data_IF_566035024093
#
_entry.id   IF_566035024093
#
_cell.length_a   1.000
_cell.length_b   1.000
_cell.length_c   1.000
_cell.angle_alpha   90.00
_cell.angle_beta   90.00
_cell.angle_gamma   90.00
#
_symmetry.space_group_name_H-M   'P 1'
#
loop_
_entity.id
_entity.type
_entity.pdbx_description
1 polymer ?
#
# COMPACT_ATOMS: atom_id res chain seq x y z
N UNK A 1 9.29 -12.27 -20.74
CA UNK A 1 8.09 -10.93 -20.59
C UNK A 1 7.27 -10.99 -19.42
N UNK A 2 7.95 -10.10 -18.36
CA UNK A 2 6.49 -9.76 -17.82
C UNK A 2 7.58 -8.78 -16.67
N UNK A 3 7.96 -7.48 -17.02
CA UNK A 3 8.28 -6.28 -16.34
C UNK A 3 6.84 -6.02 -16.46
N UNK A 4 6.18 -5.99 -15.23
CA UNK A 4 5.12 -5.23 -14.72
C UNK A 4 5.82 -3.72 -14.22
N UNK A 5 5.02 -3.31 -15.31
CA UNK A 5 5.60 -1.82 -14.52
C UNK A 5 3.98 -1.53 -14.03
N UNK A 6 3.75 -2.29 -12.94
CA UNK A 6 2.12 -1.97 -12.27
C UNK A 6 3.38 -1.00 -10.88
N UNK A 7 3.07 0.08 -10.97
CA UNK A 7 3.37 0.59 -9.63
C UNK A 7 2.19 0.87 -8.63
N UNK A 8 2.15 -0.47 -7.86
CA UNK A 8 1.40 -0.93 -7.12
C UNK A 8 1.46 -0.29 -5.58
N UNK A 9 0.78 0.48 -4.94
CA UNK A 9 0.55 0.64 -3.37
C UNK A 9 -0.14 0.50 -2.38
N UNK A 10 0.29 0.13 -1.42
CA UNK A 10 -0.71 -0.31 -0.70
C UNK A 10 -1.21 0.34 0.67
N UNK A 11 -1.99 0.83 0.94
CA UNK A 11 -1.93 2.04 1.89
C UNK A 11 -3.13 1.47 2.83
N UNK A 12 -2.24 1.51 4.18
CA UNK A 12 -3.25 1.05 5.45
C UNK A 12 -3.49 2.20 6.34
N UNK A 13 -4.28 2.31 6.79
CA UNK A 13 -4.88 2.53 8.37
C UNK A 13 -4.99 1.92 9.54
N UNK A 14 -3.36 2.32 10.70
CA UNK A 14 -3.38 1.69 11.93
C UNK A 14 -4.13 2.66 12.92
N UNK A 15 -4.97 1.96 13.78
CA UNK A 15 -5.03 2.68 15.41
C UNK A 15 -4.61 1.83 16.21
N UNK A 16 -4.50 0.42 15.71
CA UNK A 16 -3.78 -0.32 16.93
C UNK A 16 -2.97 -1.35 16.60
N UNK A 17 -2.06 -0.80 15.51
CA UNK A 17 -0.67 -2.13 14.68
C UNK A 17 -1.18 -3.43 14.33
N UNK A 18 -2.82 -3.95 14.43
CA UNK A 18 -2.99 -4.90 13.32
C UNK A 18 -2.90 -5.00 12.20
N UNK A 19 -3.29 -4.21 11.69
CA UNK A 19 -3.90 -3.77 10.15
C UNK A 19 -2.49 -3.76 9.40
N UNK A 20 -1.24 -3.27 9.87
CA UNK A 20 -0.03 -3.12 9.70
C UNK A 20 0.43 -4.69 9.05
N UNK A 21 -0.25 -5.32 9.41
CA UNK A 21 1.07 -7.14 9.50
C UNK A 21 0.44 -7.51 7.84
N UNK A 22 -0.93 -7.52 7.74
CA UNK A 22 -1.61 -7.96 6.65
C UNK A 22 -1.13 -7.48 5.31
N UNK A 23 -1.11 -6.43 5.50
CA UNK A 23 -0.71 -4.61 4.64
C UNK A 23 0.52 -5.32 4.15
N UNK A 24 1.64 -5.39 5.14
CA UNK A 24 3.07 -6.00 4.78
C UNK A 24 3.18 -7.06 4.13
N UNK A 25 2.58 -8.14 4.44
CA UNK A 25 2.40 -9.69 3.53
C UNK A 25 2.09 -9.40 1.97
N UNK A 26 0.82 -8.69 2.30
CA UNK A 26 0.36 -7.82 0.64
C UNK A 26 1.56 -7.24 -0.16
N UNK A 27 1.89 -6.25 0.56
CA UNK A 27 3.18 -5.70 -0.47
C UNK A 27 3.93 -7.11 -0.56
N UNK A 28 4.54 -7.31 0.26
CA UNK A 28 5.57 -8.12 0.05
C UNK A 28 5.29 -9.67 -1.28
N UNK A 29 4.51 -10.24 -1.23
CA UNK A 29 3.88 -10.78 -2.28
C UNK A 29 3.86 -10.00 -3.53
N UNK A 30 3.15 -8.85 -3.56
CA UNK A 30 2.51 -8.04 -4.79
C UNK A 30 3.51 -7.57 -4.97
N UNK A 31 4.91 -7.43 -3.95
CA UNK A 31 6.06 -6.02 -4.56
C UNK A 31 6.03 -4.75 -4.53
N UNK A 32 4.63 -4.41 -3.88
CA UNK A 32 4.23 -3.23 -3.87
C UNK A 32 4.70 -2.22 -2.98
N UNK A 33 4.88 -1.00 -2.93
CA UNK A 33 4.84 -0.14 -1.96
C UNK A 33 3.58 -0.10 -0.50
N UNK A 34 4.95 -0.15 0.60
CA UNK A 34 3.77 0.05 1.62
C UNK A 34 3.72 1.17 2.75
N UNK A 35 2.65 1.94 2.63
CA UNK A 35 2.26 3.38 2.97
C UNK A 35 1.74 3.00 4.44
N UNK A 36 1.56 4.40 5.47
CA UNK A 36 0.64 4.28 5.96
C UNK A 36 -0.41 5.23 5.78
N UNK A 37 -1.44 5.68 6.29
CA UNK A 37 -1.73 7.12 5.68
C UNK A 37 -1.74 7.77 6.23
N UNK A 38 -1.31 8.26 7.14
CA UNK A 38 -0.47 9.46 8.11
C UNK A 38 0.78 9.73 7.37
N UNK A 39 2.00 9.22 6.34
CA UNK A 39 2.70 9.07 5.99
C UNK A 39 3.02 9.55 4.19
N UNK A 40 1.85 9.63 3.51
CA UNK A 40 1.62 9.59 2.18
C UNK A 40 1.07 10.79 1.87
N UNK A 41 0.72 11.56 0.80
CA UNK A 41 1.01 12.69 0.42
C UNK A 41 -0.40 12.19 -1.18
N UNK A 42 -1.27 13.06 -1.26
CA UNK A 42 -2.04 12.84 -2.74
C UNK A 42 -1.00 12.63 -3.73
N UNK A 43 0.00 13.55 -3.98
CA UNK A 43 0.95 13.68 -5.21
C UNK A 43 1.43 12.02 -5.61
N UNK A 44 1.85 11.48 -4.00
CA UNK A 44 2.95 10.47 -4.38
C UNK A 44 1.55 9.37 -4.64
N UNK A 45 0.44 9.24 -4.20
CA UNK A 45 -0.57 8.43 -4.52
C UNK A 45 -0.89 8.59 -5.86
N UNK A 46 -1.34 9.79 -6.53
CA UNK A 46 -1.16 9.80 -7.72
C UNK A 46 -0.30 9.29 -8.90
N UNK A 47 0.81 8.88 -8.64
CA UNK A 47 2.40 8.19 -9.22
C UNK A 47 2.26 7.09 -9.27
N UNK A 48 0.70 6.47 -8.55
CA UNK A 48 0.81 4.93 -9.08
C UNK A 48 -0.81 4.67 -9.42
N UNK A 49 -0.46 3.52 -10.41
CA UNK A 49 -1.57 2.94 -10.91
C UNK A 49 -2.65 2.54 -10.32
N UNK A 50 -2.13 1.50 -8.99
CA UNK A 50 -2.78 0.55 -8.30
C UNK A 50 -2.87 0.89 -7.18
N UNK A 51 -4.06 1.17 -6.18
CA UNK A 51 -3.85 1.46 -5.07
C UNK A 51 -4.65 0.56 -4.43
N UNK A 52 -4.17 -0.37 -3.02
CA UNK A 52 -4.84 -0.98 -2.26
C UNK A 52 -4.80 -0.42 -1.15
N UNK A 53 -5.75 -0.06 -0.66
CA UNK A 53 -6.50 0.84 0.72
C UNK A 53 -6.89 -0.45 1.77
N UNK A 54 -6.16 -0.43 2.76
CA UNK A 54 -6.82 -1.34 3.96
C UNK A 54 -6.57 -0.66 5.37
N UNK A 55 -8.51 -0.25 5.61
CA UNK A 55 -9.14 0.05 6.84
C UNK A 55 -9.63 -0.67 7.76
N UNK A 56 -9.44 -0.85 8.57
CA UNK A 56 -9.86 -1.20 10.17
C UNK A 56 -11.10 -0.40 10.76
N UNK A 57 -12.17 -1.09 10.46
CA UNK A 57 -13.15 0.28 10.69
C UNK A 57 -13.30 -0.39 12.72
#
# INVERSE_FOLDING_TARGET
MSDNSNKVVVIYKSKYGSAQRYAQWIADEVKADLFERSKITLNDILKYDTIVYGGWC
#
